data_IF_721535899105
#
_entry.id   IF_721535899105
#
_cell.length_a   1.000
_cell.length_b   1.000
_cell.length_c   1.000
_cell.angle_alpha   90.00
_cell.angle_beta   90.00
_cell.angle_gamma   90.00
#
_symmetry.space_group_name_H-M   'P 1'
#
loop_
_entity.id
_entity.type
_entity.pdbx_description
1 polymer ?
#
# COMPACT_ATOMS: atom_id res chain seq x y z
N UNK A 1 11.49 -12.09 -34.27
CA UNK A 1 10.94 -12.58 -33.39
C UNK A 1 10.92 -11.60 -31.82
N UNK A 2 10.14 -10.51 -31.71
CA UNK A 2 10.51 -10.23 -30.31
C UNK A 2 9.78 -10.73 -29.36
N UNK A 3 10.50 -11.25 -28.79
CA UNK A 3 10.16 -11.87 -27.21
C UNK A 3 9.24 -10.78 -26.24
N UNK A 4 8.11 -10.60 -26.43
CA UNK A 4 7.23 -9.84 -25.54
C UNK A 4 7.47 -10.54 -24.18
N UNK A 5 8.30 -10.26 -23.19
CA UNK A 5 8.55 -10.11 -22.17
C UNK A 5 6.83 -9.93 -21.42
N UNK A 6 6.06 -10.25 -20.61
CA UNK A 6 4.88 -10.35 -20.34
C UNK A 6 5.25 -9.87 -18.41
N UNK A 7 5.23 -8.83 -18.19
CA UNK A 7 5.48 -8.22 -16.82
C UNK A 7 4.43 -8.66 -15.82
N UNK A 8 5.08 -9.52 -15.13
CA UNK A 8 3.15 -9.85 -13.75
C UNK A 8 2.88 -8.71 -12.91
N UNK A 9 1.92 -8.40 -13.11
CA UNK A 9 1.56 -6.76 -12.29
C UNK A 9 0.38 -7.40 -11.09
N UNK A 10 0.38 -7.14 -10.26
CA UNK A 10 -0.75 -6.73 -9.47
C UNK A 10 -1.64 -5.81 -9.49
N UNK A 11 -3.19 -5.72 -9.10
CA UNK A 11 -3.67 -5.02 -9.37
C UNK A 11 -5.05 -4.82 -8.06
N UNK A 12 -5.16 -3.51 -7.76
CA UNK A 12 -6.06 -3.50 -6.20
C UNK A 12 -6.89 -2.23 -6.42
N UNK A 13 -8.12 -2.27 -6.39
CA UNK A 13 -9.27 -1.17 -5.89
C UNK A 13 -10.22 -1.58 -4.76
N UNK A 14 -9.39 0.19 -3.79
CA UNK A 14 -10.53 0.46 -2.95
C UNK A 14 -11.54 1.45 -3.10
N UNK A 15 -12.22 1.58 -2.10
CA UNK A 15 -12.84 3.15 -1.76
C UNK A 15 -12.50 3.88 -0.66
N UNK A 16 -12.83 4.85 -0.51
CA UNK A 16 -12.23 5.83 0.99
C UNK A 16 -12.64 5.18 2.18
N UNK A 17 -13.51 4.29 2.31
CA UNK A 17 -13.95 3.69 4.12
C UNK A 17 -12.51 3.00 3.95
N UNK A 18 -11.37 2.09 2.99
CA UNK A 18 -10.49 1.70 2.61
C UNK A 18 -10.72 -0.41 2.23
N UNK A 19 -11.97 -0.08 2.19
CA UNK A 19 -12.21 -1.78 1.62
C UNK A 19 -12.02 -1.97 0.10
N UNK A 20 -11.66 -3.23 0.04
CA UNK A 20 -10.86 -3.94 -1.19
C UNK A 20 -11.79 -4.14 -1.82
N UNK A 21 -12.52 -3.67 -3.02
CA UNK A 21 -13.41 -4.44 -3.94
C UNK A 21 -12.97 -5.59 -5.20
N UNK A 22 -11.99 -4.77 -5.16
CA UNK A 22 -11.25 -5.67 -6.51
C UNK A 22 -9.82 -6.22 -5.73
N UNK A 23 -8.90 -6.89 -6.39
CA UNK A 23 -7.80 -7.82 -6.60
C UNK A 23 -7.25 -8.37 -7.21
N UNK A 24 -6.02 -8.51 -7.46
CA UNK A 24 -5.13 -9.65 -8.79
C UNK A 24 -3.89 -9.20 -8.58
N UNK A 25 -3.56 -10.45 -8.43
CA UNK A 25 -1.91 -10.51 -8.44
C UNK A 25 -0.94 -11.56 -9.26
N UNK A 26 -0.23 -11.26 -10.06
CA UNK A 26 0.67 -12.28 -10.61
C UNK A 26 2.23 -11.86 -10.27
N UNK A 27 2.57 -11.06 -9.20
CA UNK A 27 3.44 -10.53 -9.13
C UNK A 27 4.04 -11.23 -7.89
N UNK A 28 3.47 -12.15 -7.23
CA UNK A 28 3.36 -12.86 -5.68
C UNK A 28 3.44 -11.71 -4.97
N UNK A 29 2.76 -10.64 -5.09
CA UNK A 29 2.59 -9.89 -3.52
C UNK A 29 1.87 -10.17 -2.67
N UNK A 30 1.51 -9.86 -1.64
CA UNK A 30 0.44 -10.54 -0.78
C UNK A 30 -0.78 -9.54 -0.36
N UNK A 31 -2.11 -9.84 -1.21
CA UNK A 31 -3.11 -8.65 -1.06
C UNK A 31 -4.32 -9.44 0.28
N UNK A 32 -4.06 -8.55 1.45
CA UNK A 32 -5.42 -9.51 2.43
C UNK A 32 -6.93 -10.07 1.58
N UNK A 33 -7.52 -10.92 2.06
CA UNK A 33 -8.44 -11.63 1.49
C UNK A 33 -9.58 -10.89 2.32
N UNK A 34 -9.46 -10.45 3.47
CA UNK A 34 -10.29 -9.78 4.60
C UNK A 34 -9.61 -8.40 4.87
N UNK A 35 -10.38 -7.38 4.94
CA UNK A 35 -10.11 -6.21 5.57
C UNK A 35 -9.11 -4.82 4.76
N UNK A 36 -8.76 -4.05 5.17
CA UNK A 36 -8.23 -3.68 4.55
C UNK A 36 -6.68 -3.83 4.23
N UNK A 37 -5.72 -3.23 3.60
CA UNK A 37 -4.47 -3.60 3.33
C UNK A 37 -3.82 -2.49 3.95
N UNK A 38 -1.79 -2.86 4.15
CA UNK A 38 -1.79 -1.31 4.92
C UNK A 38 -1.46 -0.56 4.72
N UNK A 39 -1.87 0.84 5.75
CA UNK A 39 -2.48 1.92 4.87
C UNK A 39 -1.46 2.44 4.43
N UNK A 40 -0.20 2.78 4.57
CA UNK A 40 0.96 3.01 3.50
C UNK A 40 0.89 2.46 2.36
N UNK A 41 -0.03 1.20 1.79
CA UNK A 41 0.14 1.57 0.18
C UNK A 41 -0.38 2.54 -0.47
N UNK A 42 0.10 3.23 -1.41
CA UNK A 42 0.19 4.73 -2.65
C UNK A 42 -1.19 4.51 -2.65
N UNK A 43 -2.09 3.37 -3.09
CA UNK A 43 -3.84 3.19 -3.05
C UNK A 43 -4.32 3.83 -2.11
N UNK A 44 -4.17 4.10 -1.14
CA UNK A 44 -4.38 4.74 0.12
C UNK A 44 -4.40 6.52 0.07
N UNK A 45 -2.93 6.43 -0.13
CA UNK A 45 -2.56 7.69 -0.18
C UNK A 45 -3.29 9.00 -2.02
N UNK A 46 -3.65 7.64 -2.89
CA UNK A 46 -4.14 8.75 -3.93
C UNK A 46 -4.76 9.31 -3.19
N UNK A 47 -6.08 9.21 -3.03
CA UNK A 47 -7.34 9.52 -2.44
C UNK A 47 -6.68 11.40 -2.02
N UNK A 48 -5.50 11.66 -1.64
CA UNK A 48 -4.77 13.29 -1.63
C UNK A 48 -4.76 13.92 -2.31
N UNK A 49 -4.66 13.55 -3.64
CA UNK A 49 -4.48 14.05 -4.71
C UNK A 49 -5.22 13.41 -6.09
N UNK A 50 -6.31 13.73 -5.54
CA UNK A 50 -7.26 12.82 -6.88
C UNK A 50 -7.59 12.97 -7.79
N UNK A 51 -7.46 12.08 -9.25
CA UNK A 51 -7.17 12.30 -10.40
C UNK A 51 -5.85 12.14 -10.85
N UNK A 52 -4.75 12.37 -10.04
CA UNK A 52 -3.50 12.48 -10.12
C UNK A 52 -2.54 11.03 -9.87
N UNK A 53 -1.56 10.64 -11.08
CA UNK A 53 -1.16 9.05 -11.23
C UNK A 53 -0.20 9.54 -10.08
N UNK A 54 0.17 8.72 -8.91
CA UNK A 54 1.12 8.91 -7.86
C UNK A 54 1.93 7.12 -7.69
N UNK A 55 2.96 8.00 -8.56
CA UNK A 55 3.95 6.36 -8.49
C UNK A 55 5.19 5.96 -6.74
N UNK A 56 5.19 5.35 -6.48
CA UNK A 56 5.80 4.67 -5.26
C UNK A 56 6.89 3.21 -5.22
N UNK A 57 7.93 3.45 -4.90
CA UNK A 57 8.36 2.47 -3.84
C UNK A 57 8.58 1.91 -3.01
N UNK A 58 7.40 -0.17 -2.88
CA UNK A 58 6.81 -0.38 -1.61
C UNK A 58 7.98 -1.48 -1.12
N UNK A 59 8.19 -1.43 -0.19
CA UNK A 59 9.25 -3.02 0.85
C UNK A 59 8.35 -3.33 1.32
N UNK A 60 8.07 -4.88 1.33
CA UNK A 60 7.82 -5.65 2.51
C UNK A 60 8.62 -6.28 3.37
N UNK A 61 7.35 -6.57 4.23
CA UNK A 61 8.42 -6.84 5.73
C UNK A 61 9.31 -7.97 5.20
N UNK A 62 9.04 -8.87 4.65
CA UNK A 62 9.59 -9.83 3.79
C UNK A 62 11.15 -9.26 2.82
N UNK A 63 11.35 -8.21 2.51
CA UNK A 63 12.60 -7.62 2.00
C UNK A 63 12.44 -7.54 0.28
N UNK A 64 10.84 -7.87 -0.41
CA UNK A 64 10.62 -7.59 -1.15
C UNK A 64 10.26 -6.41 -1.77
N UNK A 65 10.48 -6.00 -3.41
CA UNK A 65 10.44 -4.22 -3.39
C UNK A 65 9.33 -4.77 -4.67
N UNK A 66 8.51 -3.59 -4.76
CA UNK A 66 7.54 -3.46 -5.89
C UNK A 66 7.23 -1.20 -6.07
N UNK A 67 7.54 -2.05 -7.14
CA UNK A 67 6.97 -0.64 -8.10
C UNK A 67 5.36 -0.27 -8.81
N UNK A 68 4.83 0.71 -7.74
CA UNK A 68 3.28 0.53 -7.83
C UNK A 68 3.33 1.75 -8.32
N UNK A 69 1.78 2.01 -9.26
CA UNK A 69 1.47 3.80 -9.39
C UNK A 69 -0.04 3.64 -8.65
N UNK A 70 -0.60 4.27 -8.45
CA UNK A 70 -2.33 4.85 -8.11
C UNK A 70 -2.55 5.41 -8.34
N UNK A 71 -4.10 5.90 -8.49
CA UNK A 71 -5.09 6.59 -9.47
C UNK A 71 -6.57 6.75 -8.55
N UNK A 72 -6.92 7.91 -8.58
CA UNK A 72 -8.67 8.12 -8.05
C UNK A 72 -9.03 7.75 -9.55
N UNK A 73 -10.36 7.36 -9.72
CA UNK A 73 -11.50 7.36 -10.47
C UNK A 73 -12.69 7.71 -10.04
N UNK A 74 -13.54 8.54 -10.40
CA UNK A 74 -14.62 8.69 -10.06
C UNK A 74 -16.07 7.89 -10.66
N UNK A 75 -16.77 7.02 -9.86
CA UNK A 75 -17.65 6.41 -10.42
C UNK A 75 -18.90 6.69 -10.36
N UNK A 76 -20.16 6.78 -11.53
CA UNK A 76 -21.59 7.52 -11.13
C UNK A 76 -21.67 8.63 -11.86
N UNK A 77 -22.35 9.16 -12.35
CA UNK A 77 -23.23 10.14 -13.00
C UNK A 77 -23.52 11.19 -12.04
N UNK A 78 -22.77 11.97 -11.49
CA UNK A 78 -23.19 12.76 -10.10
C UNK A 78 -24.36 13.61 -10.40
N UNK A 79 -25.62 12.83 -9.89
CA UNK A 79 -27.06 13.67 -10.12
C UNK A 79 -26.36 14.85 -8.64
N UNK A 80 -27.52 16.02 -8.45
CA UNK A 80 -27.33 17.09 -7.88
C UNK A 80 -27.92 16.22 -6.41
N UNK A 81 -26.84 16.48 -5.07
CA UNK A 81 -27.75 15.92 -4.00
C UNK A 81 -27.34 14.34 -3.77
N UNK A 82 -26.57 14.04 -4.88
CA UNK A 82 -26.06 12.41 -4.65
C UNK A 82 -24.01 12.46 -4.37
N UNK A 83 -23.85 11.78 -3.34
CA UNK A 83 -22.54 11.50 -3.30
C UNK A 83 -21.65 10.72 -4.27
N UNK A 84 -20.87 11.26 -5.31
CA UNK A 84 -20.16 10.46 -5.81
C UNK A 84 -19.13 9.29 -5.57
N UNK A 85 -18.85 8.41 -6.08
CA UNK A 85 -18.22 7.49 -5.35
C UNK A 85 -16.82 7.53 -5.79
N UNK A 86 -15.91 7.61 -5.16
CA UNK A 86 -14.57 7.69 -5.49
C UNK A 86 -14.08 6.26 -5.41
N UNK A 87 -13.10 6.22 -6.10
CA UNK A 87 -12.62 4.40 -6.21
C UNK A 87 -10.90 4.83 -6.18
N UNK A 88 -9.80 4.09 -5.55
CA UNK A 88 -8.42 4.14 -5.92
C UNK A 88 -8.12 3.04 -6.66
N UNK A 89 -7.83 3.18 -7.82
CA UNK A 89 -6.93 1.59 -8.44
C UNK A 89 -5.27 1.95 -8.48
N UNK A 90 -4.81 0.62 -7.76
CA UNK A 90 -3.22 0.87 -8.08
C UNK A 90 -2.86 -0.52 -8.80
N UNK A 91 -2.11 -0.49 -9.33
CA UNK A 91 -1.06 -1.24 -10.20
C UNK A 91 0.45 -0.85 -9.76
N UNK A 92 0.90 -2.67 -9.68
CA UNK A 92 2.24 -2.46 -9.55
C UNK A 92 2.92 -3.79 -9.99
N UNK A 93 4.61 -4.05 -10.09
CA UNK A 93 5.09 -4.86 -10.83
C UNK A 93 6.27 -5.03 -9.45
N UNK A 94 7.11 -6.31 -9.47
CA UNK A 94 8.22 -6.64 -8.77
C UNK A 94 9.35 -5.25 -9.28
N UNK A 95 9.65 -4.93 -7.96
CA UNK A 95 10.95 -3.82 -8.35
C UNK A 95 11.89 -3.78 -9.97
N UNK A 96 12.46 -4.88 -10.18
CA UNK A 96 13.60 -5.62 -11.01
C UNK A 96 12.94 -5.23 -12.57
N UNK A 97 11.76 -4.91 -12.55
CA UNK A 97 11.03 -4.36 -14.27
C UNK A 97 10.75 -2.80 -13.76
N UNK A 98 11.48 -1.92 -12.98
CA UNK A 98 11.19 -0.82 -12.72
C UNK A 98 11.61 0.26 -14.24
N UNK A 99 12.59 -0.47 -14.85
CA UNK A 99 13.23 0.10 -16.10
C UNK A 99 12.43 -0.07 -17.11
N UNK A 100 11.28 -0.59 -17.15
CA UNK A 100 10.66 -0.88 -18.19
C UNK A 100 9.01 -0.09 -18.10
N UNK A 101 9.17 0.64 -16.68
CA UNK A 101 7.97 1.31 -16.07
C UNK A 101 7.86 2.85 -16.41
N UNK A 102 7.34 3.35 -17.32
CA UNK A 102 7.50 4.94 -17.60
C UNK A 102 7.37 5.78 -16.21
N UNK A 103 7.01 5.54 -15.51
CA UNK A 103 6.20 6.02 -14.29
C UNK A 103 7.41 6.51 -13.29
N UNK A 104 8.43 5.14 -13.29
CA UNK A 104 9.47 5.59 -12.56
C UNK A 104 10.74 6.33 -12.86
N UNK A 105 10.70 6.67 -14.05
CA UNK A 105 12.17 7.37 -15.20
C UNK A 105 12.99 8.86 -13.45
N UNK A 106 11.76 9.22 -12.76
CA UNK A 106 12.21 9.95 -11.89
C UNK A 106 12.49 9.63 -10.47
N UNK A 107 12.43 8.19 -10.45
CA UNK A 107 12.32 7.46 -8.92
C UNK A 107 13.59 6.23 -9.00
N UNK A 108 14.51 6.81 -8.04
CA UNK A 108 16.06 5.84 -7.81
C UNK A 108 15.12 4.23 -7.24
N UNK A 109 15.05 3.69 -8.13
CA UNK A 109 14.38 2.14 -6.71
C UNK A 109 15.54 1.78 -6.07
N UNK A 110 16.88 2.05 -6.08
CA UNK A 110 17.70 1.88 -5.24
C UNK A 110 17.88 2.64 -3.99
N UNK A 111 17.53 3.88 -4.06
CA UNK A 111 17.17 4.75 -2.93
C UNK A 111 16.45 3.89 -1.84
N UNK A 112 17.15 3.53 -0.66
CA UNK A 112 16.39 3.43 0.96
C UNK A 112 15.34 4.52 1.42
N UNK A 113 15.86 6.04 0.57
CA UNK A 113 15.30 6.87 1.19
C UNK A 113 13.77 6.98 0.60
N UNK A 114 13.88 6.49 -0.34
CA UNK A 114 12.42 6.35 -1.11
C UNK A 114 11.72 5.65 -0.65
N UNK A 115 11.90 4.48 -0.46
CA UNK A 115 11.24 3.32 -0.38
C UNK A 115 10.62 3.57 0.80
N UNK A 116 8.71 2.89 0.49
CA UNK A 116 7.95 3.11 1.39
C UNK A 116 7.91 1.65 2.28
N UNK A 117 7.80 1.56 3.79
CA UNK A 117 7.83 0.30 4.05
C UNK A 117 6.16 0.32 4.76
N UNK A 118 6.05 -1.12 3.79
CA UNK A 118 4.60 -2.15 3.56
C UNK A 118 4.58 -2.53 4.43
N UNK A 119 3.51 -3.47 4.97
CA UNK A 119 2.99 -4.60 5.22
C UNK A 119 1.69 -5.20 4.00
N UNK A 120 1.13 -6.33 4.79
CA UNK A 120 -0.12 -6.70 4.16
C UNK A 120 -1.01 -6.01 4.40
N UNK A 121 -0.94 -6.31 5.98
CA UNK A 121 -2.26 -5.70 6.61
C UNK A 121 -1.39 -5.29 8.03
N UNK A 122 -2.31 -4.30 9.12
CA UNK A 122 -1.87 -3.95 10.31
C UNK A 122 -1.65 -5.33 11.16
N UNK A 123 -3.12 -6.09 10.88
CA UNK A 123 -3.08 -7.37 11.72
C UNK A 123 -2.10 -8.44 11.50
N UNK A 124 -1.61 -8.43 10.87
CA UNK A 124 -0.16 -9.41 10.60
C UNK A 124 1.12 -9.09 9.71
N UNK A 125 1.50 -7.53 10.33
CA UNK A 125 2.37 -6.67 10.36
C UNK A 125 3.45 -6.81 11.18
N UNK A 126 4.50 -7.16 11.42
CA UNK A 126 5.35 -7.37 12.71
C UNK A 126 6.18 -5.54 12.77
N UNK A 127 6.31 -5.23 12.66
CA UNK A 127 6.82 -3.94 12.74
C UNK A 127 6.34 -2.78 13.38
N UNK A 128 6.98 -2.64 14.50
CA UNK A 128 6.45 -2.30 15.98
C UNK A 128 7.10 -1.16 15.70
N UNK A 129 7.58 -0.12 15.20
CA UNK A 129 7.94 1.54 14.96
C UNK A 129 7.26 2.18 13.52
N UNK A 130 5.83 1.35 13.76
CA UNK A 130 5.12 2.19 12.34
C UNK A 130 3.96 2.93 12.82
N UNK A 131 4.27 4.40 12.42
CA UNK A 131 3.24 5.18 13.28
C UNK A 131 2.05 5.19 12.48
N UNK A 132 1.54 4.83 11.33
CA UNK A 132 0.84 4.63 10.55
C UNK A 132 -0.06 3.32 11.42
N UNK A 133 0.10 2.78 12.00
CA UNK A 133 -0.57 1.53 12.34
C UNK A 133 -1.71 1.59 13.12
N UNK A 134 -3.07 0.96 12.43
CA UNK A 134 -3.90 0.67 12.45
C UNK A 134 -5.17 -0.12 13.54
N UNK A 135 -4.54 -1.03 13.66
CA UNK A 135 -4.58 -2.30 14.45
C UNK A 135 -3.32 -3.30 15.21
N UNK A 136 -3.71 -3.43 16.63
CA UNK A 136 -2.39 -4.44 17.16
C UNK A 136 -2.42 -5.44 16.28
N UNK A 137 -0.96 -6.41 16.17
CA UNK A 137 -0.99 -7.35 15.33
C UNK A 137 -1.75 -8.42 16.39
N UNK A 138 -2.18 -9.57 15.36
CA UNK A 138 -2.85 -10.58 16.33
C UNK A 138 -2.07 -11.29 16.99
N UNK A 139 -0.74 -11.99 16.77
CA UNK A 139 0.35 -12.80 17.02
C UNK A 139 1.14 -12.49 18.54
N UNK A 140 0.76 -10.55 18.43
CA UNK A 140 1.63 -10.48 19.84
C UNK A 140 -0.12 -9.89 21.14
N UNK A 141 0.52 -10.24 22.04
CA UNK A 141 -0.14 -9.43 23.22
C UNK A 141 -0.22 -8.41 23.22
N UNK A 142 -1.70 -7.34 23.46
CA UNK A 142 -2.02 -6.09 23.49
C UNK A 142 -1.13 -5.82 25.04
N UNK A 143 -0.53 -4.92 25.10
CA UNK A 143 0.30 -4.29 26.66
C UNK A 143 0.41 -2.65 26.13
N UNK A 144 -0.51 -1.77 26.88
CA UNK A 144 0.10 -0.80 26.76
C UNK A 144 0.01 -0.02 28.00
N UNK A 145 1.23 0.41 28.34
CA UNK A 145 2.11 0.92 29.10
C UNK A 145 1.24 2.86 29.21
N UNK A 146 0.68 2.99 30.04
CA UNK A 146 0.11 4.00 30.44
C UNK A 146 0.98 5.27 30.90
N UNK A 147 2.29 4.92 31.48
CA UNK A 147 3.19 6.27 31.09
C UNK A 147 4.09 6.06 30.17
N UNK A 148 3.92 5.08 29.08
CA UNK A 148 5.21 5.74 27.80
C UNK A 148 4.64 6.04 26.75
N UNK A 149 4.55 7.20 26.28
CA UNK A 149 4.37 6.98 24.67
C UNK A 149 5.14 6.68 23.32
N UNK A 150 4.89 5.58 23.13
CA UNK A 150 5.66 5.25 21.58
C UNK A 150 5.02 5.81 20.27
N UNK A 151 5.90 5.49 19.39
CA UNK A 151 5.66 5.97 18.06
C UNK A 151 4.23 5.25 17.34
N UNK A 152 4.10 4.24 17.90
CA UNK A 152 2.91 3.65 17.96
C UNK A 152 1.78 3.30 19.40
N UNK A 153 0.50 3.05 19.94
CA UNK A 153 -0.29 3.14 20.58
C UNK A 153 -0.11 1.07 21.05
N UNK A 154 0.55 0.92 19.64
CA UNK A 154 -0.13 -0.74 19.79
C UNK A 154 1.49 -1.40 19.26
N UNK A 155 2.70 -0.81 20.04
CA UNK A 155 4.16 -0.64 19.65
C UNK A 155 4.49 -0.98 21.27
N UNK A 156 5.48 -1.98 21.86
CA UNK A 156 5.53 -2.07 22.72
C UNK A 156 7.20 -1.84 22.60
N UNK A 157 8.07 -0.47 22.81
CA UNK A 157 9.03 0.03 22.69
C UNK A 157 10.22 -0.37 23.52
N UNK A 158 9.88 -1.76 23.72
CA UNK A 158 10.71 -2.06 25.30
C UNK A 158 11.60 -2.86 24.53
N UNK A 159 12.41 -2.19 24.00
CA UNK A 159 14.05 -2.44 23.36
C UNK A 159 14.85 -2.16 24.90
N UNK A 160 14.98 -3.65 25.57
CA UNK A 160 16.06 -3.68 26.50
C UNK A 160 17.28 -4.00 25.81
#
# INVERSE_FOLDING_TARGET
>A
MQNFQVIPFHMLRVDMAGNISKRFSLSGIDIPRYGGACPRWNVYSAFTRPGVIQAAVSKMTNGEKYVCIARTVEKGVGRFGQAKSILSIGLGCDAKYAKDFVYTENINVSDKTTEIPIGVSCRTCDRLDCSQRAFPPLHKKFDVDINSRGVSVYGNDKSS
#
